data_IF_874750139519
#
_entry.id   IF_874750139519
#
_cell.length_a   1.000
_cell.length_b   1.000
_cell.length_c   1.000
_cell.angle_alpha   90.00
_cell.angle_beta   90.00
_cell.angle_gamma   90.00
#
_symmetry.space_group_name_H-M   'P 1'
#
loop_
_entity.id
_entity.type
_entity.pdbx_description
1 polymer ?
#
# COMPACT_ATOMS: atom_id res chain seq x y z
N UNK A 1 12.08 -29.71 -43.75
CA UNK A 1 10.82 -29.77 -42.74
C UNK A 1 10.61 -28.54 -42.43
N UNK A 2 9.61 -27.64 -42.42
CA UNK A 2 9.18 -26.84 -41.34
C UNK A 2 8.59 -27.52 -40.44
N UNK A 3 8.56 -26.85 -38.94
CA UNK A 3 7.75 -27.43 -38.07
C UNK A 3 7.42 -26.01 -37.48
N UNK A 4 6.15 -25.47 -38.06
CA UNK A 4 5.31 -24.19 -37.58
C UNK A 4 5.22 -24.15 -36.12
N UNK A 5 5.71 -23.53 -34.93
CA UNK A 5 4.47 -22.99 -34.22
C UNK A 5 5.16 -22.15 -33.33
N UNK A 6 4.80 -21.01 -34.30
CA UNK A 6 4.99 -19.47 -33.27
C UNK A 6 3.64 -18.91 -33.77
N UNK A 7 2.23 -19.65 -32.68
CA UNK A 7 1.05 -19.11 -33.23
C UNK A 7 0.29 -19.39 -32.00
N UNK A 8 1.06 -19.78 -30.78
CA UNK A 8 0.37 -20.37 -29.65
C UNK A 8 0.58 -19.71 -28.41
N UNK A 9 1.32 -18.38 -28.64
CA UNK A 9 0.94 -17.21 -27.07
C UNK A 9 0.12 -16.74 -27.55
N UNK A 10 -1.26 -17.43 -27.16
CA UNK A 10 -2.29 -16.40 -27.34
C UNK A 10 -2.27 -15.82 -25.88
N UNK A 11 -2.54 -14.01 -26.44
CA UNK A 11 -2.44 -13.03 -25.48
C UNK A 11 -2.69 -13.20 -24.04
N UNK A 12 -1.04 -13.66 -23.23
CA UNK A 12 -1.60 -13.48 -21.93
C UNK A 12 -1.81 -12.49 -21.41
N UNK A 13 -2.77 -12.01 -21.27
CA UNK A 13 -3.26 -11.18 -19.98
C UNK A 13 -2.29 -10.92 -18.81
N UNK A 14 -1.12 -10.06 -18.95
CA UNK A 14 -0.37 -9.93 -18.11
C UNK A 14 -1.58 -9.49 -16.98
N UNK A 15 -1.25 -9.60 -15.98
CA UNK A 15 -1.77 -9.05 -14.65
C UNK A 15 -0.44 -8.52 -14.17
N UNK A 16 -0.64 -6.93 -14.22
CA UNK A 16 0.42 -6.21 -13.35
C UNK A 16 0.36 -6.34 -12.09
N UNK A 17 1.55 -6.94 -11.14
CA UNK A 17 1.21 -7.00 -9.70
C UNK A 17 1.67 -6.07 -9.04
N UNK A 18 1.14 -5.44 -7.95
CA UNK A 18 0.58 -4.51 -6.96
C UNK A 18 1.89 -4.77 -5.93
N UNK A 19 2.91 -3.67 -5.89
CA UNK A 19 4.01 -4.38 -5.14
C UNK A 19 3.19 -3.15 -4.23
N UNK A 20 2.93 -4.01 -2.68
CA UNK A 20 2.15 -3.41 -1.75
C UNK A 20 3.19 -3.39 -0.51
N UNK A 21 2.99 -2.36 0.22
CA UNK A 21 4.42 -2.10 1.58
C UNK A 21 3.58 -1.92 2.99
N UNK A 22 4.13 -2.50 3.73
CA UNK A 22 3.50 -2.14 5.35
C UNK A 22 4.06 -0.71 5.70
N UNK A 23 3.36 -0.01 6.09
CA UNK A 23 3.70 1.23 7.00
C UNK A 23 2.92 1.13 8.18
N UNK A 24 4.09 1.42 8.95
CA UNK A 24 3.75 1.60 10.70
C UNK A 24 3.66 3.22 11.66
N UNK A 25 4.14 3.91 10.75
CA UNK A 25 4.48 5.56 10.79
C UNK A 25 3.88 6.27 9.09
N UNK A 26 4.13 7.55 9.08
CA UNK A 26 4.07 8.47 8.21
C UNK A 26 5.61 8.49 7.88
N UNK A 27 6.64 8.29 8.27
CA UNK A 27 8.11 8.33 8.00
C UNK A 27 8.51 6.88 6.49
N UNK A 28 7.72 5.35 7.49
CA UNK A 28 7.76 4.37 6.73
C UNK A 28 7.10 4.13 5.45
N UNK A 29 6.21 5.23 5.66
CA UNK A 29 5.16 5.42 4.18
C UNK A 29 5.79 5.80 3.48
N UNK A 30 6.68 7.20 3.80
CA UNK A 30 6.98 8.25 2.63
C UNK A 30 8.51 7.64 2.14
N UNK A 31 9.19 6.71 2.94
CA UNK A 31 10.23 5.52 2.39
C UNK A 31 9.71 4.46 1.43
N UNK A 32 8.67 3.95 1.85
CA UNK A 32 8.38 3.22 1.31
C UNK A 32 7.79 3.53 -0.05
N UNK A 33 6.86 4.39 -0.42
CA UNK A 33 6.93 5.78 -1.60
C UNK A 33 8.24 5.53 -2.71
N UNK A 34 9.03 5.82 -1.88
CA UNK A 34 10.65 6.23 -2.52
C UNK A 34 11.33 5.22 -3.26
N UNK A 35 10.82 4.14 -1.97
CA UNK A 35 11.29 2.62 -2.68
C UNK A 35 10.62 1.61 -3.41
N UNK A 36 9.54 2.38 -4.25
CA UNK A 36 8.66 2.26 -5.32
C UNK A 36 7.99 1.21 -5.12
N UNK A 37 6.93 1.44 -4.21
CA UNK A 37 6.04 0.39 -3.56
C UNK A 37 4.51 1.10 -5.05
N UNK A 38 3.53 0.80 -4.97
CA UNK A 38 2.86 0.92 -5.69
C UNK A 38 1.50 1.14 -5.15
N UNK A 39 1.50 0.64 -3.74
CA UNK A 39 0.73 1.03 -2.70
C UNK A 39 0.99 0.82 -1.34
N UNK A 40 0.53 1.85 -0.70
CA UNK A 40 0.49 1.24 0.46
C UNK A 40 -0.18 0.64 1.72
N UNK A 41 -0.02 0.03 2.59
CA UNK A 41 -1.11 -0.41 3.80
C UNK A 41 -0.54 0.22 5.23
N UNK A 42 -1.86 0.76 5.69
CA UNK A 42 -1.50 1.75 6.59
C UNK A 42 -2.45 1.30 8.18
N UNK A 43 -2.57 1.13 8.87
CA UNK A 43 -3.65 1.09 10.12
C UNK A 43 -3.58 2.22 10.87
N UNK A 44 -4.76 2.97 11.30
CA UNK A 44 -4.98 3.67 12.61
C UNK A 44 -4.70 2.80 13.79
N UNK A 45 -3.91 3.84 14.45
CA UNK A 45 -3.61 2.75 15.96
C UNK A 45 -4.40 2.40 16.74
N UNK A 46 -5.84 3.50 16.59
CA UNK A 46 -7.14 3.04 16.97
C UNK A 46 -7.86 2.20 16.85
N UNK A 47 -8.15 1.24 15.75
CA UNK A 47 -8.69 0.04 14.97
C UNK A 47 -7.14 -1.10 15.13
N UNK A 48 -6.05 -1.11 15.79
CA UNK A 48 -5.40 -1.88 15.83
C UNK A 48 -5.33 -2.14 17.55
N UNK A 49 -5.25 -3.39 17.97
CA UNK A 49 -5.20 -4.24 19.23
C UNK A 49 -3.72 -3.36 20.27
N UNK A 50 -2.59 -2.27 19.46
CA UNK A 50 -1.31 -2.25 19.95
C UNK A 50 -1.76 -0.34 19.95
N UNK A 51 -2.37 0.18 20.43
CA UNK A 51 -2.70 1.31 20.68
C UNK A 51 -1.75 2.04 21.71
N UNK A 52 -0.54 1.90 21.88
CA UNK A 52 0.56 2.39 22.81
C UNK A 52 1.94 3.31 22.40
N UNK A 53 1.50 3.85 20.93
CA UNK A 53 2.60 4.20 20.44
C UNK A 53 2.35 6.04 20.44
N UNK A 54 2.62 6.56 21.34
CA UNK A 54 2.91 8.04 21.38
C UNK A 54 3.49 8.83 20.43
N UNK A 55 2.82 9.21 19.20
CA UNK A 55 3.57 10.32 17.89
C UNK A 55 2.97 11.62 18.78
N UNK A 56 3.67 12.39 18.24
CA UNK A 56 3.79 13.57 18.63
C UNK A 56 2.76 14.44 17.71
N UNK A 57 2.30 13.75 16.89
CA UNK A 57 1.16 14.47 16.09
C UNK A 57 0.10 13.66 16.13
N UNK A 58 -1.16 13.96 16.74
CA UNK A 58 -2.91 13.11 16.28
C UNK A 58 -2.85 12.41 15.04
N UNK A 59 -3.08 11.20 15.89
CA UNK A 59 -3.66 9.85 14.82
C UNK A 59 -3.98 10.19 13.42
N UNK A 60 -4.73 11.18 13.69
CA UNK A 60 -5.91 11.66 12.29
C UNK A 60 -4.82 12.45 11.40
N UNK A 61 -3.96 12.97 12.03
CA UNK A 61 -3.23 14.03 10.73
C UNK A 61 -2.61 13.48 10.30
N UNK A 62 -1.67 12.08 11.13
CA UNK A 62 -0.47 11.40 10.47
C UNK A 62 -1.17 10.72 9.42
N UNK A 63 -2.75 10.14 9.75
CA UNK A 63 -3.13 9.76 8.52
C UNK A 63 -3.08 10.44 7.29
N UNK A 64 -4.27 11.62 7.94
CA UNK A 64 -4.66 12.18 6.68
C UNK A 64 -3.58 12.72 5.64
N UNK A 65 -1.95 13.25 6.61
CA UNK A 65 -0.78 13.23 5.93
C UNK A 65 -0.15 12.33 4.76
N UNK A 66 -0.26 11.09 5.31
CA UNK A 66 -0.07 9.69 4.93
C UNK A 66 -0.60 9.66 3.29
N UNK A 67 -2.10 10.20 3.61
CA UNK A 67 -3.18 9.96 2.32
C UNK A 67 -2.95 10.79 1.48
N UNK A 68 -2.61 12.32 1.53
CA UNK A 68 -2.17 13.29 0.66
C UNK A 68 -0.82 12.96 0.62
N UNK A 69 0.25 12.54 0.85
CA UNK A 69 1.34 11.72 0.60
C UNK A 69 1.24 10.95 -0.60
N UNK A 70 0.88 9.85 -0.23
CA UNK A 70 0.18 8.95 -1.25
C UNK A 70 -0.27 9.16 -2.71
N UNK A 71 -0.80 9.97 -2.47
CA UNK A 71 -1.80 10.56 -3.89
C UNK A 71 -0.92 11.66 -4.41
N UNK A 72 0.27 12.28 -3.77
CA UNK A 72 1.21 13.12 -4.38
C UNK A 72 2.13 12.11 -5.55
N UNK A 73 2.14 11.05 -4.81
CA UNK A 73 3.17 10.55 -5.82
C UNK A 73 2.34 9.45 -6.67
N UNK A 74 0.93 9.67 -7.07
CA UNK A 74 0.20 8.64 -7.94
C UNK A 74 0.68 7.43 -7.47
N UNK A 75 0.05 6.90 -5.80
CA UNK A 75 0.27 5.73 -5.35
C UNK A 75 -0.60 5.68 -4.23
N UNK A 76 -1.50 4.39 -4.10
CA UNK A 76 -2.65 3.77 -3.67
C UNK A 76 -1.91 3.70 -1.89
N UNK A 77 -3.13 4.06 -1.23
CA UNK A 77 -3.04 3.83 0.62
C UNK A 77 -4.38 2.81 0.55
N UNK A 78 -4.17 1.67 1.63
CA UNK A 78 -5.32 1.01 2.31
C UNK A 78 -4.84 1.48 3.57
N UNK A 79 -6.21 1.49 4.15
CA UNK A 79 -6.51 1.28 5.61
C UNK A 79 -6.56 0.02 5.90
N UNK A 80 -6.14 -0.29 7.14
CA UNK A 80 -6.07 -1.74 8.21
C UNK A 80 -6.81 -2.01 8.76
N UNK A 81 -8.25 -2.66 8.65
CA UNK A 81 -9.43 -2.01 9.95
C UNK A 81 -9.45 -3.95 10.99
N UNK A 82 -8.55 -3.94 11.96
CA UNK A 82 -8.41 -5.20 12.72
C UNK A 82 -9.53 -5.20 14.10
N UNK A 83 -10.56 -4.55 13.93
CA UNK A 83 -11.62 -4.10 15.12
C UNK A 83 -12.78 -4.33 14.51
N UNK A 84 -13.55 -4.95 14.09
CA UNK A 84 -15.05 -5.10 13.31
C UNK A 84 -15.83 -5.07 14.78
N UNK A 85 -16.12 -3.58 14.95
CA UNK A 85 -17.52 -3.19 15.93
C UNK A 85 -18.54 -3.98 15.91
N UNK A 86 -19.45 -4.86 17.33
CA UNK A 86 -20.66 -5.24 17.45
C UNK A 86 -21.57 -4.17 17.77
#
# INVERSE_FOLDING_TARGET
>A
MPIQNKENIKEKKLYEAELLAPAASLEVCKVAVFAGADAIYMGGQKYSARAFAKSSLSEEDELLEAIHFCHLYNKKIYMTLNTLFK
#
